data_IF_371031932201
#
_entry.id   IF_371031932201
#
_cell.length_a   1.000
_cell.length_b   1.000
_cell.length_c   1.000
_cell.angle_alpha   90.00
_cell.angle_beta   90.00
_cell.angle_gamma   90.00
#
_symmetry.space_group_name_H-M   'P 1'
#
loop_
_entity.id
_entity.type
_entity.pdbx_description
1 polymer ?
#
# COMPACT_ATOMS: atom_id res chain seq x y z
N UNK A 1 -25.02 8.04 26.48
CA UNK A 1 -23.69 8.98 25.56
C UNK A 1 -24.04 9.19 24.61
N UNK A 2 -24.22 10.23 23.88
CA UNK A 2 -24.31 10.81 22.50
C UNK A 2 -22.84 10.81 21.67
N UNK A 3 -22.99 9.98 20.85
CA UNK A 3 -21.55 10.34 19.89
C UNK A 3 -22.42 10.88 18.72
N UNK A 4 -21.90 12.11 18.46
CA UNK A 4 -21.80 12.13 17.15
C UNK A 4 -20.76 11.96 16.30
N UNK A 5 -21.21 11.21 14.92
CA UNK A 5 -20.19 10.58 14.01
C UNK A 5 -19.55 11.28 12.94
N UNK A 6 -18.59 11.36 12.45
CA UNK A 6 -17.58 12.51 11.42
C UNK A 6 -17.81 11.48 10.21
N UNK A 7 -18.78 12.02 9.55
CA UNK A 7 -19.22 11.43 7.62
C UNK A 7 -18.00 11.55 7.05
N UNK A 8 -17.44 11.00 6.30
CA UNK A 8 -16.57 11.14 4.99
C UNK A 8 -16.61 12.89 4.82
N UNK A 9 -17.09 13.37 4.55
CA UNK A 9 -17.18 15.12 3.58
C UNK A 9 -16.57 16.11 5.10
N UNK A 10 -16.85 16.06 6.41
CA UNK A 10 -16.58 16.53 7.12
C UNK A 10 -15.22 15.48 7.39
N UNK A 11 -14.70 14.89 7.88
CA UNK A 11 -12.86 14.59 7.47
C UNK A 11 -12.53 14.34 6.54
N UNK A 12 -12.86 15.10 5.24
CA UNK A 12 -12.42 15.42 4.26
C UNK A 12 -12.30 17.14 4.08
N UNK A 13 -12.98 17.57 4.77
CA UNK A 13 -13.19 19.17 4.91
C UNK A 13 -11.57 18.52 6.24
N UNK A 14 -11.80 18.06 7.21
CA UNK A 14 -10.62 17.99 8.01
C UNK A 14 -9.22 17.66 7.49
N UNK A 15 -8.70 16.93 6.49
CA UNK A 15 -7.76 16.86 5.85
C UNK A 15 -7.48 18.36 5.23
N UNK A 16 -8.49 19.01 4.89
CA UNK A 16 -8.05 20.16 3.81
C UNK A 16 -7.51 21.18 5.48
N UNK A 17 -7.94 21.52 6.46
CA UNK A 17 -7.69 22.36 7.28
C UNK A 17 -6.30 21.87 8.13
N UNK A 18 -5.88 20.31 8.26
CA UNK A 18 -5.15 20.19 9.32
C UNK A 18 -3.73 19.61 8.71
N UNK A 19 -4.14 19.08 7.47
CA UNK A 19 -2.87 18.36 6.59
C UNK A 19 -2.00 19.27 6.13
N UNK A 20 -0.62 19.07 5.52
CA UNK A 20 0.23 19.81 5.05
C UNK A 20 -0.05 19.83 3.71
N UNK A 21 0.23 21.43 3.27
CA UNK A 21 -0.17 21.69 1.32
C UNK A 21 0.69 20.65 0.39
N UNK A 22 1.51 20.03 1.12
CA UNK A 22 1.94 19.02 -0.11
C UNK A 22 1.28 17.73 0.24
N UNK A 23 0.57 17.40 1.12
CA UNK A 23 -0.28 15.95 1.63
C UNK A 23 -1.16 15.53 0.69
N UNK A 24 -0.94 14.42 0.04
CA UNK A 24 -2.48 13.43 -0.61
C UNK A 24 -3.67 14.16 -0.35
N UNK A 25 -4.68 14.89 -0.52
CA UNK A 25 -6.17 15.01 -0.28
C UNK A 25 -7.01 13.72 -0.74
N UNK A 26 -7.55 13.24 0.43
CA UNK A 26 -8.60 12.13 -0.32
C UNK A 26 -9.59 12.56 -1.66
N UNK A 27 -9.92 14.05 -1.47
CA UNK A 27 -10.73 14.30 -1.85
C UNK A 27 -10.29 14.63 -4.26
N UNK A 28 -8.97 14.16 -3.88
CA UNK A 28 -8.27 14.15 -5.77
C UNK A 28 -8.32 12.79 -6.14
N UNK A 29 -9.02 12.03 -4.95
CA UNK A 29 -8.33 10.02 -5.49
C UNK A 29 -9.47 10.10 -6.86
N UNK A 30 -8.55 9.36 -7.73
CA UNK A 30 -9.89 9.18 -8.46
C UNK A 30 -9.56 7.33 -8.98
N UNK A 31 -10.54 6.89 -9.42
CA UNK A 31 -10.83 4.96 -9.41
C UNK A 31 -11.01 4.70 -10.95
N UNK A 32 -10.47 3.55 -11.39
CA UNK A 32 -10.57 3.49 -12.90
C UNK A 32 -11.89 2.83 -13.01
N UNK A 33 -12.91 2.51 -12.20
CA UNK A 33 -14.28 2.31 -12.09
C UNK A 33 -14.94 3.14 -11.31
N UNK A 34 -15.92 3.96 -11.78
CA UNK A 34 -16.77 4.87 -11.13
C UNK A 34 -18.02 3.99 -9.94
N UNK A 35 -17.31 4.48 -8.55
CA UNK A 35 -18.17 3.70 -7.42
C UNK A 35 -18.63 5.23 -6.77
N UNK A 36 -19.86 4.82 -6.36
CA UNK A 36 -20.69 5.41 -5.03
C UNK A 36 -19.92 5.36 -3.60
N UNK A 37 -19.24 7.10 -3.74
CA UNK A 37 -18.97 7.25 -2.53
C UNK A 37 -19.30 6.73 -0.78
N UNK A 38 -18.32 6.60 0.17
CA UNK A 38 -19.33 6.08 1.39
C UNK A 38 -19.25 6.73 2.06
N UNK A 39 -20.52 6.33 3.00
CA UNK A 39 -20.73 7.09 3.47
C UNK A 39 -19.78 8.04 5.15
N UNK A 40 -19.03 7.36 5.34
CA UNK A 40 -17.85 7.80 6.49
C UNK A 40 -16.38 7.47 6.33
N UNK A 41 -16.08 6.76 5.23
CA UNK A 41 -14.89 6.54 5.11
C UNK A 41 -14.20 6.96 3.88
N UNK A 42 -13.28 7.50 3.99
CA UNK A 42 -12.43 8.86 2.61
C UNK A 42 -12.06 7.63 1.69
N UNK A 43 -11.78 7.73 0.69
CA UNK A 43 -11.48 6.78 -0.61
C UNK A 43 -10.27 6.33 -0.45
N UNK A 44 -9.09 6.78 0.48
CA UNK A 44 -7.88 6.23 0.48
C UNK A 44 -8.09 4.96 1.90
N UNK A 45 -8.80 5.26 2.91
CA UNK A 45 -9.40 4.16 3.61
C UNK A 45 -10.27 2.93 3.47
N UNK A 46 -10.87 3.25 1.93
CA UNK A 46 -11.33 1.92 1.80
C UNK A 46 -10.48 1.17 1.07
N UNK A 47 -9.26 1.81 0.26
CA UNK A 47 -8.36 1.17 -0.37
C UNK A 47 -7.68 0.13 0.69
N UNK A 48 -7.17 0.54 1.56
CA UNK A 48 -6.72 0.10 3.55
C UNK A 48 -7.49 -0.93 3.50
N UNK A 49 -8.59 -0.57 3.93
CA UNK A 49 -9.49 -1.80 4.37
C UNK A 49 -9.66 -2.82 3.12
N UNK A 50 -10.02 -2.56 1.82
CA UNK A 50 -10.04 -3.88 0.76
C UNK A 50 -8.44 -4.31 0.48
N UNK A 51 -7.38 -3.98 1.13
CA UNK A 51 -5.61 -4.63 0.57
C UNK A 51 -5.90 -5.59 1.61
N UNK A 52 -6.13 -5.27 3.39
CA UNK A 52 -6.29 -5.76 4.06
C UNK A 52 -6.83 -6.79 3.74
N UNK A 53 -8.39 -6.95 3.59
CA UNK A 53 -8.86 -8.02 3.43
C UNK A 53 -9.29 -8.66 2.25
N UNK A 54 -7.96 -8.58 1.05
CA UNK A 54 -7.67 -9.38 0.06
C UNK A 54 -7.28 -10.77 0.47
N UNK A 55 -7.03 -11.73 -0.09
CA UNK A 55 -6.66 -13.16 -0.11
C UNK A 55 -5.36 -13.21 -0.97
N UNK A 56 -4.77 -11.87 -1.73
CA UNK A 56 -3.51 -12.07 -1.97
C UNK A 56 -2.72 -11.07 -0.51
N UNK A 57 -3.41 -10.27 0.35
CA UNK A 57 -2.75 -9.49 1.68
C UNK A 57 -2.50 -10.83 2.74
N UNK A 58 -3.41 -11.66 3.40
CA UNK A 58 -3.60 -12.48 4.01
C UNK A 58 -2.51 -13.78 3.47
N UNK A 59 -2.20 -14.01 2.27
CA UNK A 59 -0.96 -15.38 1.99
C UNK A 59 0.50 -14.50 2.46
N UNK A 60 1.03 -13.12 2.82
CA UNK A 60 1.96 -12.72 2.88
C UNK A 60 2.40 -13.45 4.14
N UNK A 61 1.21 -14.15 5.38
CA UNK A 61 1.98 -14.63 6.14
C UNK A 61 2.30 -16.15 6.19
N UNK A 62 2.44 -16.23 5.21
CA UNK A 62 3.35 -17.62 4.50
C UNK A 62 4.09 -17.58 3.49
N UNK A 63 4.57 -15.86 3.41
CA UNK A 63 5.48 -15.85 2.48
C UNK A 63 6.83 -15.63 3.62
N UNK A 64 7.84 -16.31 3.72
CA UNK A 64 9.26 -15.72 4.48
C UNK A 64 10.14 -14.47 3.84
N UNK A 65 10.25 -14.06 4.69
CA UNK A 65 11.59 -12.72 4.12
C UNK A 65 12.76 -12.97 4.65
N UNK A 66 13.57 -13.64 3.78
CA UNK A 66 15.33 -14.09 3.99
C UNK A 66 15.20 -15.25 4.25
N UNK A 67 14.37 -15.75 4.81
CA UNK A 67 14.88 -17.19 5.39
C UNK A 67 14.28 -18.62 4.60
N UNK A 68 14.92 -19.32 4.49
CA UNK A 68 14.38 -20.45 4.06
C UNK A 68 13.90 -21.58 5.24
N UNK A 69 12.77 -21.58 5.75
CA UNK A 69 12.18 -22.53 6.48
C UNK A 69 13.31 -22.80 7.80
N UNK A 70 13.54 -22.12 8.50
CA UNK A 70 14.45 -22.41 9.83
C UNK A 70 13.71 -23.05 10.96
N UNK A 71 14.26 -24.05 11.87
CA UNK A 71 13.67 -24.20 12.80
C UNK A 71 14.20 -23.41 14.25
N UNK A 72 12.67 -22.60 14.33
CA UNK A 72 13.04 -21.06 15.57
C UNK A 72 11.58 -20.59 15.18
N UNK A 73 11.89 -19.78 16.66
CA UNK A 73 10.55 -19.00 16.66
C UNK A 73 9.77 -17.17 16.54
N UNK A 74 10.87 -17.28 15.31
CA UNK A 74 10.95 -15.82 15.65
C UNK A 74 11.55 -15.00 14.21
N UNK A 75 11.31 -16.07 13.32
CA UNK A 75 11.40 -15.30 11.80
C UNK A 75 10.40 -14.44 11.13
N UNK A 76 10.74 -13.52 10.47
CA UNK A 76 9.47 -12.40 9.36
C UNK A 76 9.41 -13.16 9.00
N UNK A 77 8.32 -12.78 8.62
CA UNK A 77 7.70 -13.28 7.21
C UNK A 77 6.89 -11.41 6.61
N UNK A 78 6.71 -11.97 5.43
CA UNK A 78 6.37 -11.09 4.80
C UNK A 78 5.09 -10.00 5.40
N UNK A 79 4.08 -10.98 5.90
CA UNK A 79 3.25 -9.89 6.55
C UNK A 79 3.86 -9.31 8.11
N UNK A 80 4.81 -9.93 8.64
CA UNK A 80 5.31 -8.84 9.74
C UNK A 80 6.47 -7.33 9.55
N UNK A 81 7.05 -7.77 8.42
CA UNK A 81 7.71 -6.84 7.64
C UNK A 81 6.56 -5.81 7.07
N UNK A 82 5.86 -5.91 6.45
CA UNK A 82 4.60 -5.13 5.96
C UNK A 82 3.86 -4.54 6.96
N UNK A 83 3.63 -5.28 8.22
CA UNK A 83 3.44 -4.42 9.48
C UNK A 83 4.41 -3.46 10.19
N UNK A 84 5.60 -3.52 10.21
CA UNK A 84 6.43 -2.76 10.56
C UNK A 84 7.11 -1.48 9.65
N UNK A 85 6.77 -1.77 8.15
CA UNK A 85 6.87 -0.67 7.30
C UNK A 85 5.80 0.39 7.69
N UNK A 86 4.22 -0.72 8.03
CA UNK A 86 2.85 -0.01 7.94
C UNK A 86 3.11 1.09 9.23
N UNK A 87 3.76 0.37 10.26
CA UNK A 87 3.46 1.43 11.40
C UNK A 87 5.31 2.66 11.31
N UNK A 88 6.21 2.25 10.54
CA UNK A 88 7.06 3.23 10.66
C UNK A 88 6.57 4.61 9.68
N UNK A 89 5.64 4.20 8.52
CA UNK A 89 5.26 4.90 7.32
C UNK A 89 4.16 5.95 7.33
N UNK A 90 3.67 5.10 8.52
CA UNK A 90 2.16 5.80 9.61
C UNK A 90 2.90 7.26 10.36
N UNK A 91 4.04 6.90 10.91
CA UNK A 91 5.04 7.54 11.89
C UNK A 91 5.68 8.55 11.38
N UNK A 92 5.98 8.82 10.35
CA UNK A 92 6.83 9.25 9.41
C UNK A 92 5.67 10.84 8.90
N UNK A 93 4.49 9.82 8.45
CA UNK A 93 3.51 10.59 7.55
C UNK A 93 2.42 11.21 9.02
N UNK A 94 2.56 11.28 9.40
CA UNK A 94 1.77 11.95 10.71
C UNK A 94 2.59 13.38 11.19
N UNK A 95 3.90 12.66 11.58
CA UNK A 95 5.08 13.90 11.83
C UNK A 95 5.33 15.06 10.50
N UNK A 96 5.09 14.68 9.46
CA UNK A 96 4.78 15.55 8.13
C UNK A 96 3.87 16.00 7.87
N UNK A 97 2.68 16.18 8.55
CA UNK A 97 1.41 15.96 8.46
C UNK A 97 0.29 15.60 6.83
N UNK A 98 1.70 14.65 6.41
CA UNK A 98 0.91 14.07 5.30
C UNK A 98 -0.25 12.78 5.75
N UNK A 99 -0.94 12.37 4.31
CA UNK A 99 -1.80 11.39 4.64
C UNK A 99 -1.79 9.74 5.48
N UNK A 100 -2.05 10.05 6.23
CA UNK A 100 -1.66 8.59 6.98
C UNK A 100 -2.32 7.22 6.39
N UNK A 101 -3.65 7.80 5.93
CA UNK A 101 -4.82 6.44 5.12
C UNK A 101 -4.27 6.12 4.07
N UNK A 102 -3.30 6.80 2.67
CA UNK A 102 -3.49 6.59 1.75
C UNK A 102 -1.36 6.21 2.04
N UNK A 103 -1.19 6.63 2.80
CA UNK A 103 0.48 5.90 3.68
C UNK A 103 0.45 4.73 3.97
N UNK A 104 -0.73 4.34 4.69
CA UNK A 104 -1.17 2.53 4.88
C UNK A 104 -1.35 2.17 4.11
N UNK A 105 -2.53 2.36 3.26
CA UNK A 105 -2.57 1.77 2.42
C UNK A 105 -1.78 1.07 0.93
N UNK A 106 -0.63 2.10 0.74
CA UNK A 106 0.52 1.90 -0.12
C UNK A 106 1.09 0.65 0.45
N UNK A 107 1.56 1.11 2.08
CA UNK A 107 2.38 0.29 2.89
C UNK A 107 1.75 -1.28 2.82
N UNK A 108 0.55 -1.39 2.96
CA UNK A 108 -0.17 -2.61 3.32
C UNK A 108 -0.29 -3.47 1.79
N UNK A 109 -0.18 -2.50 0.74
CA UNK A 109 -0.34 -3.42 -0.85
C UNK A 109 1.10 -3.37 -1.38
N UNK A 110 2.38 -3.21 -0.73
CA UNK A 110 3.92 -2.46 -1.73
C UNK A 110 4.08 -4.34 -2.30
N UNK A 111 4.36 -5.17 -0.69
CA UNK A 111 5.11 -6.31 -0.52
C UNK A 111 4.11 -7.67 -1.36
N UNK A 112 2.80 -7.55 -1.94
CA UNK A 112 1.87 -8.35 -1.94
C UNK A 112 2.53 -9.20 -3.48
N UNK A 113 3.05 -8.77 -4.41
CA UNK A 113 3.33 -9.41 -5.44
C UNK A 113 4.74 -9.84 -5.18
N UNK A 114 5.31 -10.08 -4.09
CA UNK A 114 6.49 -10.98 -4.09
C UNK A 114 6.17 -12.50 -4.56
N UNK A 115 7.29 -12.69 -5.57
CA UNK A 115 7.44 -14.38 -5.84
C UNK A 115 7.62 -15.10 -3.86
N UNK A 116 7.32 -16.32 -4.46
CA UNK A 116 8.30 -17.33 -3.24
C UNK A 116 9.69 -17.19 -3.05
N UNK A 117 10.34 -17.00 -2.44
CA UNK A 117 11.40 -17.03 -2.23
C UNK A 117 12.61 -15.29 -2.18
N UNK A 118 11.45 -14.47 -2.28
CA UNK A 118 11.49 -13.02 -2.17
C UNK A 118 12.66 -12.76 -3.49
N UNK A 119 13.54 -11.90 -3.32
CA UNK A 119 14.32 -11.42 -4.83
C UNK A 119 15.03 -13.04 -5.26
N UNK A 120 15.29 -14.14 -5.08
CA UNK A 120 15.87 -15.32 -5.85
C UNK A 120 14.77 -15.72 -6.79
N UNK A 121 13.55 -15.91 -6.09
CA UNK A 121 12.24 -16.35 -6.89
C UNK A 121 12.06 -15.51 -7.91
N UNK A 122 12.46 -13.87 -7.48
CA UNK A 122 12.17 -12.92 -8.98
C UNK A 122 13.37 -12.83 -9.81
N UNK A 123 14.52 -13.32 -9.26
CA UNK A 123 15.32 -13.47 -10.49
C UNK A 123 15.02 -14.49 -11.62
N UNK A 124 14.66 -16.01 -10.82
CA UNK A 124 14.25 -17.24 -11.62
C UNK A 124 13.24 -17.11 -12.15
N UNK A 125 12.34 -15.96 -11.79
CA UNK A 125 10.82 -15.92 -13.28
C UNK A 125 11.34 -14.88 -14.19
N UNK A 126 12.61 -13.65 -13.83
CA UNK A 126 12.71 -13.08 -14.38
C UNK A 126 12.89 -13.41 -15.64
N UNK A 127 13.56 -14.61 -16.16
CA UNK A 127 13.98 -14.79 -17.41
C UNK A 127 12.58 -15.62 -18.45
N UNK A 128 11.49 -15.68 -17.93
CA UNK A 128 10.07 -15.94 -18.08
C UNK A 128 9.34 -15.04 -18.36
N UNK A 129 9.78 -13.84 -18.20
CA UNK A 129 8.95 -12.40 -18.47
C UNK A 129 9.71 -11.64 -19.19
N UNK A 130 9.05 -11.03 -20.02
CA UNK A 130 9.64 -9.95 -20.92
C UNK A 130 9.56 -8.51 -20.10
N UNK A 131 10.60 -7.72 -19.71
CA UNK A 131 10.87 -6.81 -18.77
C UNK A 131 11.76 -7.20 -17.48
N UNK A 132 11.55 -8.53 -17.49
CA UNK A 132 11.89 -9.11 -15.96
C UNK A 132 10.40 -9.11 -14.92
N UNK A 133 10.65 -9.72 -13.60
CA UNK A 133 9.92 -9.74 -13.02
C UNK A 133 10.17 -8.65 -12.10
N UNK A 134 9.07 -8.20 -11.78
CA UNK A 134 9.05 -6.97 -10.41
C UNK A 134 7.85 -7.47 -9.99
N UNK A 135 7.95 -7.66 -8.15
CA UNK A 135 6.77 -7.64 -7.36
C UNK A 135 6.01 -5.97 -6.86
N UNK A 136 6.39 -5.18 -7.36
CA UNK A 136 5.86 -3.78 -7.50
C UNK A 136 4.94 -4.02 -9.05
N UNK A 137 5.20 -4.19 -9.89
CA UNK A 137 4.14 -4.68 -10.75
C UNK A 137 3.21 -5.59 -10.51
N UNK A 138 3.58 -6.75 -10.07
CA UNK A 138 2.85 -7.88 -10.27
C UNK A 138 2.14 -7.60 -8.53
N UNK A 139 2.19 -6.68 -7.95
CA UNK A 139 1.33 -6.31 -6.46
C UNK A 139 0.28 -5.26 -7.42
N UNK A 140 0.24 -4.46 -7.93
CA UNK A 140 -0.75 -3.82 -9.03
C UNK A 140 -1.25 -4.85 -10.16
N UNK A 141 -0.42 -5.88 -10.44
CA UNK A 141 -0.95 -6.60 -11.14
C UNK A 141 -2.35 -7.63 -10.76
N UNK A 142 -1.88 -8.06 -9.21
CA UNK A 142 -2.84 -8.77 -8.19
C UNK A 142 -4.22 -7.49 -8.29
N UNK A 143 -4.00 -6.31 -7.81
CA UNK A 143 -5.27 -5.37 -7.40
C UNK A 143 -6.12 -5.24 -8.74
N UNK A 144 -5.46 -5.41 -9.75
CA UNK A 144 -6.15 -4.80 -10.95
C UNK A 144 -6.69 -5.96 -11.90
N UNK A 145 -5.95 -7.19 -11.81
CA UNK A 145 -6.50 -8.37 -13.06
C UNK A 145 -6.83 -9.75 -11.89
N UNK A 146 -5.94 -9.86 -11.33
CA UNK A 146 -5.98 -11.24 -10.06
C UNK A 146 -7.15 -11.18 -9.39
N UNK A 147 -6.93 -10.03 -8.51
CA UNK A 147 -8.25 -10.19 -7.60
C UNK A 147 -8.77 -8.26 -7.57
N UNK A 148 -9.34 -8.28 -8.58
CA UNK A 148 -9.70 -6.44 -8.72
C UNK A 148 -10.24 -5.99 -7.62
N UNK A 149 -9.78 -4.72 -6.99
CA UNK A 149 -10.26 -4.06 -5.46
C UNK A 149 -10.74 -2.79 -6.19
N UNK A 150 -10.20 -2.11 -7.64
CA UNK A 150 -10.51 -1.26 -8.06
C UNK A 150 -10.05 0.22 -7.05
N UNK A 151 -8.95 0.02 -7.07
CA UNK A 151 -7.87 1.26 -5.68
C UNK A 151 -8.00 2.32 -6.39
N UNK A 152 -7.52 3.37 -5.81
CA UNK A 152 -7.30 4.95 -6.43
C UNK A 152 -5.86 4.66 -7.19
N UNK A 153 -5.62 5.20 -8.03
CA UNK A 153 -4.42 5.91 -8.77
C UNK A 153 -3.54 5.97 -8.01
N UNK A 154 -3.42 6.67 -7.18
CA UNK A 154 -2.56 6.99 -6.61
C UNK A 154 -1.81 6.01 -5.50
N UNK A 155 -3.13 5.35 -4.88
CA UNK A 155 -2.75 4.40 -4.19
C UNK A 155 -1.46 2.89 -5.44
N UNK A 156 -2.03 2.77 -6.40
CA UNK A 156 -1.75 1.56 -7.32
C UNK A 156 -0.35 2.30 -8.04
N UNK A 157 -0.60 3.87 -8.32
CA UNK A 157 0.74 4.17 -8.89
C UNK A 157 2.31 4.55 -7.63
N UNK A 158 1.83 4.87 -6.74
CA UNK A 158 2.71 4.73 -5.43
C UNK A 158 3.47 2.93 -4.74
N UNK A 159 2.52 2.31 -5.36
CA UNK A 159 2.98 1.05 -4.62
C UNK A 159 3.73 0.39 -6.35
N UNK A 160 3.48 0.54 -7.75
CA UNK A 160 4.34 0.23 -8.79
C UNK A 160 5.41 0.73 -8.68
N UNK A 161 6.04 2.44 -8.17
CA UNK A 161 6.86 3.24 -8.45
C UNK A 161 7.63 3.07 -6.74
N UNK A 162 7.39 2.65 -5.84
CA UNK A 162 7.81 2.46 -4.66
C UNK A 162 9.79 2.29 -4.28
N UNK A 163 10.38 0.98 -5.38
CA UNK A 163 11.11 0.53 -5.78
C UNK A 163 12.37 1.60 -5.85
N UNK A 164 13.39 1.63 -5.00
CA UNK A 164 14.67 2.29 -5.50
C UNK A 164 15.48 2.41 -6.93
N UNK A 165 14.47 0.88 -7.62
CA UNK A 165 15.35 1.15 -9.02
C UNK A 165 14.03 1.47 -9.78
N UNK A 166 13.23 2.26 -9.61
CA UNK A 166 11.73 2.96 -10.31
C UNK A 166 12.48 4.07 -10.09
N UNK A 167 12.53 4.98 -11.30
CA UNK A 167 12.74 6.74 -12.22
C UNK A 167 11.78 6.85 -13.29
N UNK A 168 10.82 7.76 -12.67
CA UNK A 168 10.61 9.02 -11.64
C UNK A 168 10.13 7.97 -10.79
N UNK A 169 10.54 8.10 -9.06
CA UNK A 169 9.62 7.78 -8.29
C UNK A 169 8.26 8.00 -8.14
N UNK A 170 7.58 7.40 -6.86
CA UNK A 170 6.08 8.21 -6.43
C UNK A 170 5.96 9.06 -6.76
N UNK A 171 4.82 10.21 -7.16
CA UNK A 171 4.54 11.16 -7.90
C UNK A 171 3.78 11.55 -6.27
N UNK A 172 3.43 11.18 -5.30
CA UNK A 172 3.33 11.48 -4.19
C UNK A 172 4.19 11.44 -2.95
N UNK A 173 4.28 12.32 -2.28
CA UNK A 173 4.66 12.27 -0.77
C UNK A 173 4.92 10.99 0.29
N UNK A 174 3.66 10.73 0.13
CA UNK A 174 3.07 9.36 0.86
C UNK A 174 3.81 8.47 0.61
N UNK A 175 3.28 8.00 -0.94
CA UNK A 175 4.74 7.02 -1.89
C UNK A 175 5.91 7.04 -1.33
N UNK A 176 6.03 8.37 -1.62
CA UNK A 176 7.99 9.12 -1.03
C UNK A 176 8.35 8.17 0.25
N UNK A 177 7.31 8.30 1.17
CA UNK A 177 7.64 7.66 2.80
C UNK A 177 7.42 6.23 2.64
N UNK A 178 7.23 5.25 1.78
CA UNK A 178 6.95 3.72 1.74
C UNK A 178 8.24 3.66 1.40
N UNK A 179 8.86 4.21 0.16
CA UNK A 179 9.87 4.16 -0.15
C UNK A 179 11.39 3.91 1.05
N UNK A 180 10.96 4.70 1.82
CA UNK A 180 11.64 4.91 2.51
C UNK A 180 11.66 4.29 3.79
N UNK A 181 10.39 3.82 4.12
CA UNK A 181 10.21 2.87 5.22
C UNK A 181 10.68 1.39 4.60
N UNK A 182 10.91 0.82 4.06
CA UNK A 182 11.05 -0.47 2.85
C UNK A 182 12.41 -0.53 3.59
#
# INVERSE_FOLDING_TARGET
MSFKPYDREMRQRLEDEQMSPEATRATTATRPEPETPDSFRTAFERDRDRILHSKAFRRLKHKTQVFMMPEGDHFVTRLTHTLQVTQVGRAIARALGLNESLTEAICLGHDVGHSPFGHTGEEALSEFVEGGWRHSDQSVRIFEVLEPLNLTHQVTEAIRAHPWRIEPGPTTHEGGIVRYAD
#
